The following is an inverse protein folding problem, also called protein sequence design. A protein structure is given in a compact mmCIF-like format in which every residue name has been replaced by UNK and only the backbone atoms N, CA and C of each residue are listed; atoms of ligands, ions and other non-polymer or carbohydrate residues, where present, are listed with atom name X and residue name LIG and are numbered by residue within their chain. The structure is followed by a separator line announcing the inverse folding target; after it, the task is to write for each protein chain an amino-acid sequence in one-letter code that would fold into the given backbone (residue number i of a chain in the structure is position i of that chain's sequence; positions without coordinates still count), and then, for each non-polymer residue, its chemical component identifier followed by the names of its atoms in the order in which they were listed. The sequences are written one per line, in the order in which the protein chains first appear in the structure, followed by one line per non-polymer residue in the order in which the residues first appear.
data_IF_447459013646
#
_entry.id   IF_447459013646
#
_cell.length_a   1.000
_cell.length_b   1.000
_cell.length_c   1.000
_cell.angle_alpha   90.00
_cell.angle_beta   90.00
_cell.angle_gamma   90.00
#
_symmetry.space_group_name_H-M   'P 1'
#
loop_
_entity.id
_entity.type
_entity.pdbx_description
1 polymer ?
#
# COMPACT_ATOMS: atom_id res chain seq x y z
N UNK A 1 1.29 -41.12 11.18
CA UNK A 1 1.05 -40.77 9.78
C UNK A 1 -0.16 -40.84 9.35
N UNK A 2 -0.49 -39.86 8.76
CA UNK A 2 -1.47 -39.30 7.72
C UNK A 2 -0.90 -39.06 7.00
N UNK A 3 -1.42 -38.98 5.81
CA UNK A 3 -0.44 -38.49 4.40
C UNK A 3 -1.08 -36.96 3.97
N UNK A 4 -0.61 -36.31 4.05
CA UNK A 4 -0.96 -34.89 3.28
C UNK A 4 -0.67 -35.34 1.70
N UNK A 5 -2.34 -35.77 1.14
CA UNK A 5 -2.35 -35.72 0.04
C UNK A 5 -2.76 -34.34 -0.41
N UNK A 6 -1.53 -33.23 -1.11
CA UNK A 6 -0.97 -32.17 -2.03
C UNK A 6 -2.15 -32.78 -3.12
N UNK A 7 -2.89 -31.75 -3.29
CA UNK A 7 -3.56 -31.73 -5.06
C UNK A 7 -4.37 -30.62 -4.59
N UNK A 8 -4.43 -29.37 -5.67
CA UNK A 8 -5.32 -28.51 -5.80
C UNK A 8 -4.73 -27.27 -5.70
N UNK A 9 -3.96 -26.94 -6.75
CA UNK A 9 -3.79 -25.60 -7.63
C UNK A 9 -4.86 -24.51 -8.36
N UNK A 10 -5.71 -24.29 -7.22
CA UNK A 10 -6.67 -23.69 -7.27
C UNK A 10 -6.10 -22.00 -7.30
N UNK A 11 -6.08 -21.76 -8.46
CA UNK A 11 -5.93 -20.00 -8.96
C UNK A 11 -7.31 -19.63 -8.07
N UNK A 12 -6.80 -19.03 -7.12
CA UNK A 12 -8.28 -18.01 -6.86
C UNK A 12 -7.37 -16.90 -6.65
N UNK A 13 -8.09 -16.07 -7.18
CA UNK A 13 -7.58 -14.68 -7.64
C UNK A 13 -8.27 -14.06 -6.10
N UNK A 14 -6.87 -14.16 -5.13
CA UNK A 14 -6.53 -12.84 -3.90
C UNK A 14 -6.99 -11.77 -4.06
N UNK A 15 -7.52 -11.20 -4.19
CA UNK A 15 -7.73 -9.38 -3.81
C UNK A 15 -6.65 -9.48 -2.63
N UNK A 16 -6.65 -9.77 -2.07
CA UNK A 16 -6.05 -9.60 -0.68
C UNK A 16 -4.76 -10.84 -0.12
N UNK A 17 -3.90 -10.05 0.50
CA UNK A 17 -3.02 -11.14 1.22
C UNK A 17 -3.28 -12.02 1.68
N UNK A 18 -3.03 -13.84 1.11
CA UNK A 18 -3.79 -14.71 2.01
C UNK A 18 -2.88 -14.95 3.29
N UNK A 19 -4.12 -15.64 4.50
CA UNK A 19 -3.56 -15.71 5.59
C UNK A 19 -2.09 -16.61 5.49
N UNK A 20 -1.53 -16.60 6.39
CA UNK A 20 -0.45 -17.74 6.66
C UNK A 20 -1.00 -18.85 6.74
N UNK A 21 -0.18 -19.65 5.97
CA UNK A 21 -0.79 -21.34 5.88
C UNK A 21 -0.48 -21.88 7.63
N UNK A 22 -1.70 -22.94 7.38
CA UNK A 22 -1.52 -23.66 8.64
C UNK A 22 -0.36 -24.38 9.02
N UNK A 23 0.16 -24.31 10.37
CA UNK A 23 1.10 -25.35 10.60
C UNK A 23 0.66 -26.89 11.58
N UNK A 24 1.45 -27.45 11.25
CA UNK A 24 0.96 -28.17 12.75
C UNK A 24 0.97 -28.06 14.08
N UNK A 25 -0.34 -28.20 14.58
CA UNK A 25 -0.43 -27.82 16.08
C UNK A 25 0.64 -29.12 17.20
N UNK A 26 1.40 -28.75 17.87
CA UNK A 26 1.81 -29.23 19.46
C UNK A 26 1.43 -28.96 20.45
N UNK A 27 1.17 -30.36 21.32
CA UNK A 27 0.63 -30.24 22.74
C UNK A 27 1.71 -29.49 23.41
N UNK A 28 1.12 -28.30 24.04
CA UNK A 28 1.69 -26.84 24.92
C UNK A 28 1.28 -27.58 26.82
N UNK A 29 2.34 -27.18 27.61
CA UNK A 29 2.13 -27.15 28.73
C UNK A 29 2.23 -26.03 28.59
N UNK A 30 1.62 -24.92 29.47
CA UNK A 30 1.36 -23.60 29.97
C UNK A 30 1.76 -23.39 31.74
N UNK A 31 2.72 -23.30 32.37
CA UNK A 31 2.36 -23.03 33.65
C UNK A 31 2.23 -21.59 34.60
N UNK A 32 2.29 -20.74 33.81
CA UNK A 32 2.27 -19.11 34.78
C UNK A 32 2.33 -18.43 33.32
N UNK A 33 1.05 -16.53 33.14
CA UNK A 33 1.32 -16.40 32.29
C UNK A 33 1.50 -14.97 33.44
N UNK A 34 2.37 -13.81 33.11
CA UNK A 34 2.62 -12.64 33.66
C UNK A 34 2.02 -11.11 32.78
N UNK A 35 1.33 -10.28 33.14
CA UNK A 35 0.65 -9.65 32.19
C UNK A 35 0.75 -8.31 33.10
N UNK A 36 1.52 -7.45 32.41
CA UNK A 36 1.94 -6.26 32.80
C UNK A 36 1.47 -5.12 31.71
N UNK A 37 1.19 -4.24 32.21
CA UNK A 37 0.80 -2.92 31.43
C UNK A 37 2.07 -2.28 30.92
N UNK A 38 1.94 -2.24 29.73
CA UNK A 38 3.02 -1.12 28.52
C UNK A 38 2.47 -0.16 27.87
N UNK A 39 2.91 1.02 28.71
CA UNK A 39 2.74 2.86 28.98
C UNK A 39 3.43 3.09 27.65
N UNK A 40 3.26 2.98 26.58
CA UNK A 40 2.80 4.09 25.28
C UNK A 40 1.79 5.23 25.78
N UNK A 41 2.35 6.31 26.13
CA UNK A 41 1.21 7.45 26.55
C UNK A 41 0.68 7.48 25.45
N UNK A 42 -0.29 8.09 25.45
CA UNK A 42 -1.37 9.10 23.95
C UNK A 42 -2.45 8.81 23.76
N UNK A 43 -3.53 9.79 23.02
CA UNK A 43 -4.25 9.37 22.36
C UNK A 43 -4.08 8.38 20.95
N UNK A 44 -4.86 7.60 20.35
CA UNK A 44 -4.69 6.86 19.51
C UNK A 44 -6.02 7.81 18.33
N UNK A 45 -5.27 8.35 17.24
CA UNK A 45 -6.15 9.50 16.64
C UNK A 45 -5.53 9.60 15.13
N UNK A 46 -6.62 9.41 14.22
CA UNK A 46 -6.30 9.25 13.00
C UNK A 46 -5.45 10.78 12.25
N UNK A 47 -4.38 11.03 12.28
CA UNK A 47 -3.51 11.98 11.88
C UNK A 47 -3.83 12.09 9.55
N UNK A 48 -4.04 13.09 9.25
CA UNK A 48 -4.17 13.40 8.29
C UNK A 48 -2.65 14.51 7.89
N UNK A 49 -2.01 13.50 7.05
CA UNK A 49 -0.50 13.07 6.69
C UNK A 49 -0.08 14.68 5.40
N UNK A 50 -1.23 14.35 4.44
CA UNK A 50 -1.43 15.41 3.39
C UNK A 50 -2.82 15.41 2.81
N UNK A 51 -2.96 16.34 1.78
CA UNK A 51 -3.67 16.38 0.76
C UNK A 51 -2.66 16.75 -0.49
N UNK A 52 -3.18 15.32 -1.14
CA UNK A 52 -2.48 15.48 -2.43
C UNK A 52 -3.46 15.60 -3.92
N UNK A 53 -2.47 16.45 -4.90
CA UNK A 53 -2.91 16.73 -6.18
C UNK A 53 -2.23 15.69 -7.24
N UNK A 54 -2.47 14.39 -7.54
CA UNK A 54 -1.73 14.22 -8.58
C UNK A 54 -2.15 14.16 -9.86
N UNK A 55 -1.41 14.55 -10.94
CA UNK A 55 -1.59 15.22 -12.16
C UNK A 55 -0.60 14.00 -13.20
N UNK A 56 -1.16 13.34 -13.71
CA UNK A 56 -0.76 12.64 -15.10
C UNK A 56 -1.46 12.61 -16.25
N UNK A 57 0.15 12.48 -17.57
CA UNK A 57 -0.66 12.88 -18.96
C UNK A 57 -0.83 11.49 -19.49
N UNK A 58 -1.40 11.01 -20.30
CA UNK A 58 -2.03 9.57 -20.61
C UNK A 58 -2.28 9.78 -22.40
N UNK A 59 -1.64 8.83 -22.91
CA UNK A 59 -2.06 8.80 -24.23
C UNK A 59 -2.17 7.14 -24.68
N UNK A 60 -3.72 7.50 -25.49
CA UNK A 60 -3.57 5.87 -25.49
C UNK A 60 -4.62 6.06 -27.10
N UNK A 61 -4.15 4.99 -27.47
CA UNK A 61 -4.99 4.26 -28.92
C UNK A 61 -5.75 3.32 -28.90
N UNK A 62 -7.22 3.92 -28.96
CA UNK A 62 -8.67 3.13 -28.95
C UNK A 62 -9.10 3.05 -30.19
N UNK A 63 -9.30 1.10 -30.44
CA UNK A 63 -9.57 1.04 -31.59
C UNK A 63 -11.17 0.20 -31.42
N UNK A 64 -11.60 0.69 -31.95
CA UNK A 64 -13.37 0.30 -32.37
C UNK A 64 -13.43 -1.00 -32.97
N UNK A 65 -14.02 -1.74 -32.54
CA UNK A 65 -14.59 -3.36 -33.25
C UNK A 65 -15.04 -3.32 -34.86
N UNK A 66 -15.69 -2.27 -34.95
CA UNK A 66 -16.03 -1.77 -36.72
C UNK A 66 -16.19 -0.39 -36.88
N UNK A 67 -15.83 -0.09 -38.16
CA UNK A 67 -15.95 1.27 -38.62
C UNK A 67 -16.60 2.13 -38.16
N UNK A 68 -16.48 2.98 -37.62
CA UNK A 68 -17.72 4.08 -36.88
C UNK A 68 -17.83 5.58 -37.77
N UNK A 69 -19.20 6.07 -38.00
CA UNK A 69 -19.30 7.11 -38.95
C UNK A 69 -19.24 8.51 -38.12
N UNK A 70 -19.73 8.59 -36.10
CA UNK A 70 -20.13 8.92 -35.34
C UNK A 70 -19.61 8.39 -34.13
N UNK A 71 -19.12 9.36 -33.21
CA UNK A 71 -19.33 9.27 -31.60
C UNK A 71 -20.01 9.84 -31.09
N UNK A 72 -21.28 9.01 -30.07
CA UNK A 72 -22.11 9.93 -29.83
C UNK A 72 -22.31 10.27 -28.17
N UNK A 73 -21.40 9.58 -27.34
CA UNK A 73 -20.91 9.94 -26.02
C UNK A 73 -20.04 9.13 -26.23
N UNK A 74 -19.17 9.04 -24.42
CA UNK A 74 -17.78 8.76 -23.77
C UNK A 74 -18.36 9.01 -22.60
N UNK A 75 -18.55 8.02 -22.04
CA UNK A 75 -18.68 8.15 -20.05
C UNK A 75 -17.56 7.58 -19.47
N UNK A 76 -17.19 8.29 -18.66
CA UNK A 76 -15.73 8.06 -18.27
C UNK A 76 -15.38 8.17 -16.25
N UNK A 77 -15.29 6.93 -16.09
CA UNK A 77 -15.10 6.61 -14.76
C UNK A 77 -13.53 6.07 -14.35
N UNK A 78 -12.52 6.99 -13.00
CA UNK A 78 -11.74 6.54 -12.95
C UNK A 78 -11.31 5.51 -11.66
N UNK A 79 -10.86 4.43 -12.36
CA UNK A 79 -10.55 3.59 -10.79
C UNK A 79 -9.23 3.80 -10.35
N UNK A 80 -9.27 3.53 -9.56
CA UNK A 80 -7.66 3.04 -8.70
C UNK A 80 -7.40 1.78 -8.16
N UNK A 81 -6.69 1.40 -9.13
CA UNK A 81 -5.67 -0.22 -8.56
C UNK A 81 -4.57 -0.40 -7.60
N UNK A 82 -4.02 1.12 -7.45
CA UNK A 82 -3.40 0.93 -6.11
C UNK A 82 -3.18 2.21 -5.54
N UNK A 83 -2.87 2.60 -4.27
CA UNK A 83 -2.68 3.85 -3.84
C UNK A 83 -1.64 3.74 -2.73
N UNK A 84 -0.43 3.90 -3.22
CA UNK A 84 0.47 3.34 -1.55
C UNK A 84 1.22 4.46 -1.23
N UNK A 85 1.41 4.69 -0.11
CA UNK A 85 2.56 5.57 0.24
C UNK A 85 3.55 4.87 1.82
N UNK A 86 4.80 4.93 1.26
CA UNK A 86 5.77 4.05 2.09
C UNK A 86 6.48 5.51 2.50
N UNK A 87 6.85 5.41 3.29
CA UNK A 87 7.86 6.19 4.24
C UNK A 87 9.45 6.73 3.56
N UNK A 88 9.67 7.64 3.85
CA UNK A 88 11.35 8.45 2.71
C UNK A 88 11.84 7.92 4.74
N UNK A 89 13.59 6.94 4.22
CA UNK A 89 14.02 6.71 5.31
C UNK A 89 14.45 7.74 5.68
N UNK A 90 14.92 8.67 4.99
CA UNK A 90 15.74 10.09 5.38
C UNK A 90 15.17 11.27 6.16
N UNK A 91 13.86 11.37 6.04
CA UNK A 91 12.80 12.70 5.94
C UNK A 91 11.00 11.90 6.31
N UNK A 92 11.25 12.35 8.22
CA UNK A 92 9.79 11.57 8.14
C UNK A 92 8.79 12.46 7.52
N UNK A 93 8.46 14.12 7.34
CA UNK A 93 8.08 14.85 6.33
C UNK A 93 7.85 13.98 5.08
N UNK A 94 8.08 12.69 4.36
CA UNK A 94 8.19 13.12 3.45
C UNK A 94 8.20 11.77 3.06
N UNK A 95 7.04 11.83 1.87
CA UNK A 95 6.59 9.87 1.62
C UNK A 95 7.17 9.56 0.01
N UNK A 96 6.86 8.40 -0.59
CA UNK A 96 6.82 7.78 -2.01
C UNK A 96 5.46 7.37 -1.53
N UNK A 97 4.92 8.21 -2.43
CA UNK A 97 3.84 7.76 -3.42
C UNK A 97 3.47 6.68 -4.41
N UNK A 98 2.59 6.13 -4.61
CA UNK A 98 2.84 4.97 -5.98
C UNK A 98 1.11 5.02 -5.88
N UNK A 99 0.96 5.60 -6.86
CA UNK A 99 -0.56 5.35 -8.15
C UNK A 99 -1.09 4.77 -8.85
N UNK A 100 -1.31 4.06 -9.58
CA UNK A 100 -2.14 3.20 -10.06
C UNK A 100 -3.20 2.85 -10.64
N UNK A 101 -3.82 3.47 -11.83
CA UNK A 101 -5.83 2.81 -11.84
C UNK A 101 -5.81 2.67 -13.56
N UNK A 102 -6.83 2.65 -13.63
CA UNK A 102 -7.81 3.08 -14.76
C UNK A 102 -9.16 4.33 -15.47
N UNK A 103 -8.83 4.90 -16.47
CA UNK A 103 -9.90 5.57 -16.70
C UNK A 103 -11.07 4.59 -17.58
N UNK A 104 -11.86 4.44 -17.22
CA UNK A 104 -13.28 2.96 -17.91
C UNK A 104 -13.91 3.82 -19.06
N UNK A 105 -13.53 3.65 -19.99
CA UNK A 105 -14.54 4.46 -21.14
C UNK A 105 -15.52 3.32 -21.44
N UNK A 106 -16.78 4.06 -21.37
CA UNK A 106 -18.18 3.79 -22.26
C UNK A 106 -18.00 4.49 -23.43
N UNK A 107 -17.90 3.88 -24.48
CA UNK A 107 -17.69 4.68 -25.54
C UNK A 107 -19.35 4.11 -26.29
N UNK A 108 -20.47 5.28 -26.44
CA UNK A 108 -21.37 4.76 -27.71
C UNK A 108 -21.53 5.72 -28.81
N UNK A 109 -21.27 4.95 -30.07
CA UNK A 109 -20.54 5.32 -31.47
C UNK A 109 -21.84 4.41 -32.29
N UNK A 110 -22.28 5.13 -33.38
CA UNK A 110 -22.97 4.50 -34.94
C UNK A 110 -22.12 4.10 -35.98
N UNK A 111 -22.02 3.02 -36.22
CA UNK A 111 -21.35 1.92 -36.95
C UNK A 111 -21.57 2.27 -38.60
N UNK A 112 -21.16 1.61 -39.48
CA UNK A 112 -21.41 1.90 -40.62
C UNK A 112 -22.78 1.18 -41.70
N UNK A 113 -23.55 0.75 -40.71
CA UNK A 113 -24.98 -0.06 -40.83
C UNK A 113 -26.15 0.94 -40.27
N UNK A 114 -25.70 2.11 -39.95
CA UNK A 114 -26.91 3.28 -39.09
C UNK A 114 -27.09 2.48 -37.26
N UNK A 115 -26.48 1.48 -37.47
CA UNK A 115 -26.95 0.78 -35.87
C UNK A 115 -25.87 1.50 -34.52
N UNK A 116 -26.22 1.88 -33.40
CA UNK A 116 -25.78 2.51 -32.25
C UNK A 116 -25.15 1.29 -31.88
N UNK A 117 -23.75 1.41 -31.30
CA UNK A 117 -23.22 0.42 -30.61
C UNK A 117 -22.53 0.67 -29.27
N UNK A 118 -22.26 0.13 -28.46
CA UNK A 118 -21.96 0.53 -27.63
C UNK A 118 -20.06 -0.53 -26.96
N UNK A 119 -19.41 0.13 -26.67
CA UNK A 119 -17.93 -0.32 -26.23
C UNK A 119 -17.25 0.15 -25.23
N UNK A 120 -16.65 -0.67 -24.68
CA UNK A 120 -16.21 -0.18 -23.11
C UNK A 120 -14.74 -0.39 -23.12
N UNK A 121 -13.68 0.11 -22.42
CA UNK A 121 -12.50 -0.02 -22.45
C UNK A 121 -11.56 0.23 -21.44
N UNK A 122 -10.73 0.34 -20.98
CA UNK A 122 -10.06 0.95 -19.99
C UNK A 122 -8.78 1.24 -20.57
N UNK A 123 -8.50 2.47 -19.54
CA UNK A 123 -7.15 3.24 -20.35
C UNK A 123 -6.60 3.50 -18.86
N UNK A 124 -5.42 2.33 -19.06
CA UNK A 124 -4.59 2.29 -17.65
C UNK A 124 -3.40 3.95 -17.34
N UNK A 125 -3.44 4.50 -16.02
CA UNK A 125 -2.55 5.42 -15.92
C UNK A 125 -1.41 4.99 -14.57
N UNK A 126 -0.45 5.29 -15.25
CA UNK A 126 0.80 5.16 -13.57
C UNK A 126 1.24 6.83 -13.22
N UNK A 127 1.31 6.91 -12.06
CA UNK A 127 2.23 8.06 -11.31
C UNK A 127 2.93 7.07 -10.07
N UNK A 128 4.32 7.87 -10.15
CA UNK A 128 5.06 7.59 -8.95
C UNK A 128 5.96 8.75 -8.44
N UNK A 129 5.80 9.50 -7.11
CA UNK A 129 6.68 10.69 -6.96
C UNK A 129 6.94 10.59 -5.19
N UNK A 130 7.16 11.92 -5.16
CA UNK A 130 7.65 11.88 -3.94
C UNK A 130 6.80 13.21 -3.44
N UNK A 131 6.23 13.26 -2.17
CA UNK A 131 5.32 13.42 -1.26
C UNK A 131 5.79 14.53 -0.06
N UNK A 132 5.69 15.94 -0.09
CA UNK A 132 5.55 16.13 1.24
C UNK A 132 4.98 16.10 2.37
N UNK A 133 4.81 15.80 3.38
CA UNK A 133 4.07 16.19 4.57
C UNK A 133 3.40 17.38 5.38
N UNK A 134 2.43 17.72 5.48
CA UNK A 134 2.24 18.91 6.52
C UNK A 134 2.41 18.30 8.37
N UNK A 135 2.38 16.71 8.50
CA UNK A 135 2.20 15.99 9.64
C UNK A 135 3.39 15.02 8.95
N UNK A 136 4.41 14.66 10.04
CA UNK A 136 5.11 13.74 10.09
C UNK A 136 4.92 12.05 10.18
N UNK A 137 5.34 11.43 9.36
CA UNK A 137 4.87 9.33 10.13
C UNK A 137 5.05 9.19 11.35
N UNK A 138 4.20 8.85 11.83
CA UNK A 138 4.89 8.25 13.39
C UNK A 138 4.59 7.21 13.30
N UNK A 139 5.71 6.33 14.32
CA UNK A 139 5.83 5.00 14.57
C UNK A 139 5.53 4.88 16.02
N UNK A 140 4.98 3.23 16.37
CA UNK A 140 4.26 3.14 17.75
C UNK A 140 5.93 3.35 19.10
N UNK A 141 7.10 2.82 18.46
CA UNK A 141 8.29 3.01 19.10
C UNK A 141 9.25 3.94 18.86
N UNK A 142 8.86 5.09 18.52
CA UNK A 142 9.93 6.14 17.29
C UNK A 142 10.71 5.77 16.80
N UNK A 143 10.82 4.44 15.86
CA UNK A 143 11.67 3.89 15.14
C UNK A 143 11.05 3.86 13.45
N UNK A 144 11.72 4.62 12.83
CA UNK A 144 10.71 5.28 11.50
C UNK A 144 10.66 4.02 11.10
N UNK A 145 10.48 2.68 10.99
CA UNK A 145 10.45 1.37 10.44
C UNK A 145 9.80 -0.06 11.28
N UNK A 146 9.23 -0.62 10.41
CA UNK A 146 8.69 -1.68 10.66
C UNK A 146 10.00 -2.86 10.75
N UNK A 147 10.99 -2.75 12.08
CA UNK A 147 11.45 -3.79 12.45
C UNK A 147 11.43 -5.61 12.34
N UNK A 148 11.88 -6.21 11.37
CA UNK A 148 12.42 -7.23 12.06
C UNK A 148 13.79 -7.80 12.19
N UNK A 149 14.28 -8.50 13.37
CA UNK A 149 15.28 -8.92 13.51
C UNK A 149 15.57 -10.00 12.54
N UNK A 150 16.74 -9.75 11.61
CA UNK A 150 17.23 -10.78 10.46
C UNK A 150 18.50 -11.41 11.08
N UNK A 151 18.77 -10.94 12.05
CA UNK A 151 19.79 -11.63 12.60
C UNK A 151 19.28 -12.68 13.82
N UNK A 152 19.98 -14.25 13.69
CA UNK A 152 19.24 -15.26 14.86
C UNK A 152 20.56 -14.59 15.76
N UNK A 153 19.89 -13.83 16.86
CA UNK A 153 20.65 -13.74 17.96
C UNK A 153 20.67 -15.52 18.87
N UNK A 154 21.24 -15.77 18.37
CA UNK A 154 21.31 -17.29 19.03
C UNK A 154 22.32 -17.20 20.41
N UNK A 155 21.01 -17.81 21.39
CA UNK A 155 21.82 -18.11 22.48
C UNK A 155 22.35 -19.63 22.74
N UNK A 156 23.79 -19.50 22.65
CA UNK A 156 24.42 -20.66 22.89
C UNK A 156 25.75 -21.03 24.16
N UNK A 157 25.86 -22.20 24.61
CA UNK A 157 26.21 -22.25 25.73
C UNK A 157 27.52 -22.97 25.42
N UNK A 158 29.02 -22.77 26.19
CA UNK A 158 30.16 -24.01 25.69
C UNK A 158 29.49 -25.43 26.07
N UNK A 159 30.28 -26.41 25.51
CA UNK A 159 29.99 -27.99 25.13
C UNK A 159 30.85 -28.50 26.49
N UNK A 160 30.25 -29.45 26.82
CA UNK A 160 31.07 -29.66 28.09
C UNK A 160 32.49 -30.07 28.18
N UNK A 161 32.69 -30.67 27.27
CA UNK A 161 34.25 -30.51 26.34
C UNK A 161 35.25 -29.34 26.65
N UNK A 162 34.30 -28.27 26.63
CA UNK A 162 34.78 -26.70 26.34
C UNK A 162 35.56 -26.33 24.95
N UNK A 163 35.00 -27.56 23.90
CA UNK A 163 35.69 -27.33 22.81
C UNK A 163 34.58 -26.74 21.45
N UNK A 164 33.25 -26.72 21.67
CA UNK A 164 32.47 -26.27 20.61
C UNK A 164 31.36 -25.58 21.62
N UNK A 165 30.00 -25.32 20.81
CA UNK A 165 28.88 -25.26 21.13
C UNK A 165 27.97 -26.26 21.48
N UNK A 166 27.58 -26.20 22.96
CA UNK A 166 26.16 -27.08 23.59
C UNK A 166 24.94 -27.26 22.30
N UNK A 167 25.13 -28.17 21.66
CA UNK A 167 24.25 -28.34 20.47
C UNK A 167 22.87 -29.00 21.27
N UNK A 168 22.84 -29.47 22.87
CA UNK A 168 21.73 -30.08 22.96
C UNK A 168 20.89 -28.82 23.91
N UNK A 169 21.33 -27.93 24.16
CA UNK A 169 20.76 -26.71 25.18
C UNK A 169 21.02 -25.16 24.03
N UNK A 170 20.12 -24.81 23.38
CA UNK A 170 20.25 -23.82 22.59
C UNK A 170 18.88 -23.15 22.29
N UNK A 171 19.08 -21.41 21.85
CA UNK A 171 18.13 -20.31 22.25
C UNK A 171 18.14 -19.36 20.91
N UNK A 172 16.78 -18.97 20.83
CA UNK A 172 17.09 -17.54 20.21
C UNK A 172 16.05 -16.27 20.72
N UNK A 173 17.00 -15.17 20.66
CA UNK A 173 15.43 -13.55 20.65
C UNK A 173 15.60 -13.44 19.74
N UNK A 174 14.27 -13.52 19.25
CA UNK A 174 13.63 -12.16 17.51
C UNK A 174 12.74 -11.74 18.25
N UNK A 175 12.85 -10.40 17.37
CA UNK A 175 11.70 -9.56 17.52
C UNK A 175 11.10 -9.12 16.47
N UNK A 176 9.81 -8.28 16.14
CA UNK A 176 9.23 -7.64 14.83
C UNK A 176 8.46 -6.53 15.44
N UNK A 177 8.27 -5.10 14.84
CA UNK A 177 7.82 -4.29 15.21
C UNK A 177 7.04 -4.11 13.36
N UNK A 178 5.41 -3.89 13.72
CA UNK A 178 4.58 -3.80 12.95
C UNK A 178 4.33 -2.07 13.20
N UNK A 179 4.48 -1.63 11.74
CA UNK A 179 4.10 -0.34 11.70
C UNK A 179 3.02 -0.15 11.01
N UNK A 180 1.88 0.89 11.49
CA UNK A 180 0.72 1.38 11.08
C UNK A 180 0.79 2.15 9.55
N UNK A 181 -0.23 1.19 8.70
CA UNK A 181 0.27 1.46 7.36
C UNK A 181 -0.38 2.92 7.02
N UNK A 182 0.36 3.78 5.83
CA UNK A 182 -0.91 4.77 5.68
C UNK A 182 -1.62 4.66 4.73
N UNK A 183 -2.62 5.24 4.88
CA UNK A 183 -3.72 4.88 4.05
C UNK A 183 -4.24 6.39 3.09
N UNK A 184 -4.50 5.58 1.77
CA UNK A 184 -4.76 6.81 0.87
C UNK A 184 -6.15 6.55 1.00
N UNK A 185 -6.93 8.02 0.70
CA UNK A 185 -8.01 8.12 -0.17
C UNK A 185 -8.09 9.06 -1.29
N UNK A 186 -9.34 8.52 -2.14
CA UNK A 186 -9.57 9.17 -3.04
C UNK A 186 -10.46 10.25 -2.55
N UNK A 187 -10.35 11.48 -2.90
CA UNK A 187 -11.74 12.19 -2.99
C UNK A 187 -12.43 12.72 -4.00
N UNK A 188 -11.93 12.87 -4.52
CA UNK A 188 -12.38 13.26 -6.10
C UNK A 188 -11.38 13.29 -7.56
N UNK A 189 -11.75 12.82 -8.65
CA UNK A 189 -10.82 13.05 -9.86
C UNK A 189 -11.90 13.74 -10.78
N UNK A 190 -10.54 14.47 -11.55
CA UNK A 190 -10.81 14.83 -13.05
C UNK A 190 -10.12 14.57 -14.35
N UNK A 191 -10.60 13.79 -15.70
CA UNK A 191 -10.34 14.05 -16.60
C UNK A 191 -10.44 15.19 -17.60
N UNK A 192 -9.20 15.81 -18.28
CA UNK A 192 -9.04 16.25 -19.47
C UNK A 192 -8.42 15.21 -20.37
N UNK A 193 -9.45 15.70 -21.79
CA UNK A 193 -9.03 15.17 -23.29
C UNK A 193 -8.77 15.23 -24.00
N UNK A 194 -8.25 15.54 -24.87
CA UNK A 194 -8.32 15.55 -26.50
C UNK A 194 -8.31 14.20 -27.39
N UNK A 195 -9.66 14.10 -28.34
CA UNK A 195 -9.93 12.89 -28.82
C UNK A 195 -9.36 13.47 -30.88
N UNK A 196 -8.65 12.70 -31.20
CA UNK A 196 -8.01 12.35 -32.66
C UNK A 196 -8.85 11.21 -32.74
N UNK A 197 -9.25 11.37 -34.46
CA UNK A 197 -9.75 10.63 -35.18
C UNK A 197 -9.04 9.87 -36.47
N UNK A 198 -8.68 8.57 -36.64
CA UNK A 198 -8.10 8.44 -37.82
C UNK A 198 -8.09 6.79 -37.89
N UNK A 199 -7.53 6.46 -38.81
CA UNK A 199 -7.80 5.04 -39.48
C UNK A 199 -9.15 5.16 -40.35
N UNK A 200 -8.99 6.17 -41.65
CA UNK A 200 -10.29 6.46 -42.17
C UNK A 200 -10.29 5.51 -43.52
N UNK A 201 -11.82 4.53 -43.69
CA UNK A 201 -11.56 3.80 -44.81
C UNK A 201 -12.16 4.69 -46.01
N UNK A 202 -12.81 4.20 -47.30
CA UNK A 202 -13.00 4.78 -48.52
C UNK A 202 -13.87 5.46 -48.22
N UNK A 203 -15.10 5.44 -47.43
CA UNK A 203 -16.26 5.99 -46.85
C UNK A 203 -16.18 7.12 -45.73
N UNK A 204 -15.07 7.44 -45.72
CA UNK A 204 -14.60 8.38 -44.58
C UNK A 204 -15.51 8.17 -42.99
N UNK A 205 -15.17 6.08 -42.98
CA UNK A 205 -15.66 6.08 -41.21
C UNK A 205 -14.30 6.00 -40.93
N UNK A 206 -14.00 6.26 -39.49
CA UNK A 206 -13.07 5.89 -38.65
C UNK A 206 -12.82 4.60 -37.49
N UNK A 207 -12.04 4.05 -37.42
CA UNK A 207 -11.96 2.90 -36.26
C UNK A 207 -10.82 3.58 -35.09
N UNK A 208 -10.26 4.06 -34.94
CA UNK A 208 -9.30 4.60 -34.21
C UNK A 208 -9.52 5.63 -33.83
N UNK A 209 -9.24 6.31 -32.54
CA UNK A 209 -9.08 7.23 -31.74
C UNK A 209 -8.09 7.04 -31.15
N UNK A 210 -7.01 8.71 -31.37
CA UNK A 210 -5.83 8.35 -30.30
C UNK A 210 -6.39 9.57 -29.14
N UNK A 211 -6.46 8.98 -28.24
CA UNK A 211 -6.58 10.13 -26.98
C UNK A 211 -5.62 10.58 -26.12
N UNK A 212 -5.66 11.48 -26.17
CA UNK A 212 -4.47 12.76 -25.25
C UNK A 212 -5.34 13.18 -23.68
N UNK A 213 -5.32 12.49 -22.71
CA UNK A 213 -5.79 13.34 -21.52
C UNK A 213 -4.77 13.21 -20.71
N UNK A 214 -5.32 14.26 -19.29
CA UNK A 214 -4.74 14.23 -17.93
C UNK A 214 -5.83 14.10 -16.89
N UNK A 215 -5.22 12.94 -16.57
CA UNK A 215 -6.14 12.55 -15.14
C UNK A 215 -5.14 13.38 -13.96
N UNK A 216 -6.25 13.97 -12.86
CA UNK A 216 -6.12 14.93 -11.66
C UNK A 216 -6.90 13.83 -10.67
N UNK A 217 -6.29 13.98 -9.75
CA UNK A 217 -6.23 12.87 -8.37
C UNK A 217 -6.29 13.53 -7.10
N UNK A 218 -7.27 13.96 -6.19
CA UNK A 218 -7.28 14.33 -5.12
C UNK A 218 -7.74 13.69 -4.34
N UNK A 219 -6.49 13.50 -3.59
CA UNK A 219 -5.96 12.45 -2.63
C UNK A 219 -5.70 12.87 -1.24
N UNK A 220 -6.30 12.10 -0.02
CA UNK A 220 -5.60 12.34 1.24
C UNK A 220 -5.31 11.07 1.84
N UNK A 221 -4.26 11.24 2.28
CA UNK A 221 -3.53 10.48 3.00
C UNK A 221 -3.16 10.16 4.58
N UNK A 222 -3.67 9.57 5.24
CA UNK A 222 -3.60 9.70 6.71
C UNK A 222 -2.69 8.17 7.31
N UNK A 223 -2.75 8.18 8.57
CA UNK A 223 -2.20 7.61 9.70
C UNK A 223 -3.09 7.36 11.16
N UNK A 224 -3.05 6.06 11.43
CA UNK A 224 -3.13 5.89 13.02
C UNK A 224 -1.94 6.22 13.59
N UNK A 225 -1.71 7.14 14.76
CA UNK A 225 -0.59 7.67 15.13
C UNK A 225 -1.37 7.73 17.06
N UNK A 226 -0.12 7.70 17.80
CA UNK A 226 -0.36 7.78 19.28
C UNK A 226 0.28 9.07 19.14
N UNK A 227 -0.53 10.26 19.47
CA UNK A 227 -0.41 11.56 19.82
C UNK A 227 -0.23 11.86 21.40
N UNK A 228 0.71 12.71 22.28
CA UNK A 228 0.71 13.18 23.13
C UNK A 228 -0.43 13.74 23.54
N UNK A 229 -1.12 13.51 24.73
CA UNK A 229 -2.01 14.30 25.02
C UNK A 229 -1.12 15.84 25.87
N UNK A 230 -2.29 16.86 25.10
CA UNK A 230 -1.51 18.39 25.94
C UNK A 230 -1.42 18.43 27.18
N UNK A 231 -0.05 18.33 27.50
CA UNK A 231 0.24 18.63 29.04
C UNK A 231 -0.21 19.82 29.27
N UNK A 232 -1.04 20.61 30.53
CA UNK A 232 -0.82 21.76 31.00
C UNK A 232 0.39 22.81 31.21
N UNK A 233 1.06 21.77 31.17
CA UNK A 233 2.77 22.54 31.68
C UNK A 233 4.06 22.33 30.74
N UNK A 234 3.73 22.28 29.36
CA UNK A 234 4.29 22.15 28.11
C UNK A 234 5.60 21.16 28.01
N UNK A 235 5.48 20.19 28.70
CA UNK A 235 6.87 19.23 28.39
C UNK A 235 6.31 18.40 27.35
N UNK A 236 7.02 17.86 25.85
CA UNK A 236 6.59 16.79 25.60
C UNK A 236 6.96 15.63 25.68
N UNK A 237 5.61 14.72 25.88
CA UNK A 237 5.69 13.41 26.36
C UNK A 237 7.30 12.49 24.90
N UNK A 238 7.61 12.86 23.94
CA UNK A 238 8.42 12.36 23.25
C UNK A 238 9.72 12.37 24.15
N UNK A 239 10.26 13.57 24.59
CA UNK A 239 11.24 13.29 25.54
C UNK A 239 11.70 12.06 26.66
N UNK A 240 10.13 11.57 27.40
CA UNK A 240 10.41 11.26 27.96
C UNK A 240 10.50 9.65 27.49
N UNK A 241 10.11 9.22 26.19
CA UNK A 241 10.31 7.99 25.50
C UNK A 241 11.44 7.69 25.04
N UNK A 242 11.89 8.46 24.56
CA UNK A 242 13.12 7.78 23.73
C UNK A 242 14.33 7.87 25.61
N UNK A 243 14.49 8.21 26.80
CA UNK A 243 14.79 8.41 27.43
C UNK A 243 15.14 7.05 28.31
N UNK A 244 13.93 6.26 28.57
CA UNK A 244 13.73 5.20 29.07
C UNK A 244 13.66 3.81 27.74
N UNK A 245 13.47 4.23 26.61
CA UNK A 245 14.02 2.71 25.56
C UNK A 245 15.55 3.00 25.36
N UNK A 246 16.18 3.88 25.64
CA UNK A 246 17.78 3.81 25.64
C UNK A 246 18.38 3.45 26.82
N UNK A 247 17.66 3.60 28.06
CA UNK A 247 17.99 2.43 29.35
C UNK A 247 17.57 0.94 29.49
N UNK A 248 16.48 0.55 28.55
CA UNK A 248 16.19 -0.71 28.36
C UNK A 248 17.36 -1.92 27.59
N UNK A 249 17.97 -0.71 26.69
CA UNK A 249 19.42 -1.13 26.08
C UNK A 249 20.69 -0.96 26.20
N UNK A 250 20.78 -0.04 27.32
CA UNK A 250 22.02 0.03 27.92
C UNK A 250 22.13 -1.15 29.16
N UNK A 251 21.13 -1.62 29.76
CA UNK A 251 20.92 -2.97 30.87
C UNK A 251 21.93 -4.17 30.34
N UNK A 252 23.22 -4.08 30.11
CA UNK A 252 24.36 -5.46 29.34
C UNK A 252 24.98 -4.83 30.12
#
# INVERSE_FOLDING_TARGET
MKNNTGHGCGCNDHKACPPMPAGHEVKSKSTGCDIDTFLIGGTEETVVLADVTVETLVEADIHLPTFATDIKNIRKNVHLTQCKATPDFSDPFRVKLFVEGFVHKNIQFVDGGSCVRDFSVNVPFRCFDFVDLINPVAFPFGDPFSSKDSGNLEIREISKDGMSADRCNFGSITFEINNEPIKCKLLASQVDQWDILSDFDNWGRFNKITEKMNVVLFLKLSQKQQVAEPSPNGSTGAEAMAAKFKKITRRR
#
